data_IF_748953386430
#
_entry.id   IF_748953386430
#
_cell.length_a   1.000
_cell.length_b   1.000
_cell.length_c   1.000
_cell.angle_alpha   90.00
_cell.angle_beta   90.00
_cell.angle_gamma   90.00
#
_symmetry.space_group_name_H-M   'P 1'
#
loop_
_entity.id
_entity.type
_entity.pdbx_description
1 polymer ?
#
# COMPACT_ATOMS: atom_id res chain seq x y z
N UNK A 1 37.82 -25.82 -29.22
CA UNK A 1 37.24 -26.48 -28.29
C UNK A 1 35.61 -26.23 -27.98
N UNK A 2 34.87 -25.77 -28.31
CA UNK A 2 34.06 -25.84 -28.78
C UNK A 2 33.37 -26.89 -27.32
N UNK A 3 31.98 -26.31 -27.20
CA UNK A 3 31.02 -26.45 -27.90
C UNK A 3 29.33 -25.48 -27.25
N UNK A 4 28.57 -25.09 -28.49
CA UNK A 4 27.21 -24.74 -28.12
C UNK A 4 26.42 -25.41 -27.68
N UNK A 5 25.37 -24.43 -27.28
CA UNK A 5 23.98 -25.03 -26.80
C UNK A 5 23.09 -23.88 -26.40
N UNK A 6 22.03 -23.84 -27.35
CA UNK A 6 21.03 -23.24 -27.27
C UNK A 6 19.83 -23.54 -26.82
N UNK A 7 18.47 -22.65 -26.19
CA UNK A 7 17.08 -22.40 -26.25
C UNK A 7 16.63 -23.46 -25.29
N UNK A 8 15.56 -23.06 -24.40
CA UNK A 8 14.44 -23.69 -24.45
C UNK A 8 14.09 -23.89 -23.21
N UNK A 9 12.68 -24.26 -22.66
CA UNK A 9 11.26 -23.80 -23.06
C UNK A 9 10.35 -24.20 -21.12
N UNK A 10 9.75 -23.48 -21.24
CA UNK A 10 8.42 -23.52 -20.23
C UNK A 10 8.29 -24.84 -19.90
N UNK A 11 7.80 -25.32 -18.32
CA UNK A 11 7.54 -26.45 -18.14
C UNK A 11 6.45 -26.20 -16.85
N UNK A 12 5.11 -26.04 -17.04
CA UNK A 12 4.14 -26.31 -17.79
C UNK A 12 3.61 -28.07 -17.04
N UNK A 13 3.58 -28.23 -15.60
CA UNK A 13 2.90 -29.82 -15.54
C UNK A 13 1.42 -29.62 -15.85
N UNK A 14 0.82 -30.54 -16.69
CA UNK A 14 -0.30 -30.80 -17.08
C UNK A 14 -0.44 -32.26 -16.39
N UNK A 15 -2.35 -32.74 -15.92
CA UNK A 15 -2.99 -33.08 -16.41
C UNK A 15 -4.29 -33.71 -15.18
N UNK A 16 -5.37 -33.22 -15.02
CA UNK A 16 -6.49 -34.10 -15.76
C UNK A 16 -7.00 -35.66 -15.33
N UNK A 17 -7.97 -35.54 -15.58
CA UNK A 17 -8.66 -37.31 -14.94
C UNK A 17 -9.36 -37.18 -13.50
N UNK A 18 -10.52 -36.90 -13.37
CA UNK A 18 -11.27 -38.13 -13.90
C UNK A 18 -13.02 -37.38 -13.40
N UNK A 19 -14.04 -37.26 -14.09
CA UNK A 19 -15.62 -37.83 -13.85
C UNK A 19 -15.84 -38.68 -13.25
N UNK A 20 -16.62 -38.73 -12.38
CA UNK A 20 -17.56 -40.61 -11.90
C UNK A 20 -19.11 -39.50 -11.73
N UNK A 21 -20.04 -39.16 -12.79
CA UNK A 21 -21.37 -39.29 -12.32
C UNK A 21 -22.04 -40.98 -12.23
N UNK A 22 -22.99 -40.79 -11.43
CA UNK A 22 -24.41 -41.76 -11.21
C UNK A 22 -24.45 -41.20 -9.80
N UNK A 23 -25.91 -41.53 -9.38
CA UNK A 23 -27.17 -42.48 -9.94
C UNK A 23 -27.81 -41.20 -10.18
N UNK A 24 -29.24 -41.76 -11.36
CA UNK A 24 -30.38 -41.45 -11.11
C UNK A 24 -31.04 -42.53 -10.70
N UNK A 25 -31.92 -42.64 -9.71
CA UNK A 25 -32.75 -43.34 -9.20
C UNK A 25 -34.40 -42.51 -9.52
N UNK A 26 -35.17 -42.82 -10.50
CA UNK A 26 -36.49 -41.79 -10.63
C UNK A 26 -37.64 -42.45 -9.26
N UNK A 27 -38.67 -41.93 -8.92
CA UNK A 27 -39.87 -42.31 -8.96
C UNK A 27 -40.22 -43.45 -7.63
N UNK A 28 -41.19 -42.02 -6.97
CA UNK A 28 -42.32 -42.94 -6.11
C UNK A 28 -43.02 -41.59 -5.32
N UNK A 29 -43.60 -40.52 -5.35
CA UNK A 29 -45.00 -40.40 -4.80
C UNK A 29 -45.93 -41.46 -4.08
N UNK A 30 -46.77 -41.38 -2.70
CA UNK A 30 -47.14 -40.19 -2.35
C UNK A 30 -47.19 -40.35 -0.60
N UNK A 31 -48.44 -39.83 -0.31
CA UNK A 31 -48.70 -38.62 0.67
C UNK A 31 -48.76 -38.39 1.92
N UNK A 32 -48.44 -36.99 2.67
CA UNK A 32 -48.96 -36.83 3.87
C UNK A 32 -48.62 -35.42 4.70
N UNK A 33 -49.56 -35.28 4.95
CA UNK A 33 -49.79 -33.47 5.99
C UNK A 33 -48.96 -33.31 6.67
N UNK A 34 -48.74 -31.70 6.76
CA UNK A 34 -48.55 -31.08 7.84
C UNK A 34 -47.98 -30.10 7.39
N UNK A 35 -48.46 -28.53 7.98
CA UNK A 35 -48.34 -26.84 7.75
C UNK A 35 -47.00 -26.69 8.90
N UNK A 36 -46.46 -25.57 8.27
CA UNK A 36 -45.57 -24.80 9.16
C UNK A 36 -46.85 -23.61 9.79
N UNK A 37 -47.26 -23.35 10.99
CA UNK A 37 -47.94 -22.98 12.24
C UNK A 37 -47.25 -22.43 12.76
N UNK A 38 -46.32 -21.15 12.93
CA UNK A 38 -46.14 -20.39 13.95
C UNK A 38 -45.11 -19.21 13.73
N UNK A 39 -46.63 -18.20 13.43
CA UNK A 39 -46.05 -16.65 13.40
C UNK A 39 -47.51 -15.98 14.60
N UNK A 40 -47.35 -16.15 16.11
CA UNK A 40 -48.44 -15.41 16.32
C UNK A 40 -47.99 -13.98 16.33
N UNK A 41 -49.22 -13.62 15.33
CA UNK A 41 -49.87 -11.66 16.23
C UNK A 41 -51.30 -11.83 15.67
N UNK A 42 -51.63 -10.92 16.64
CA UNK A 42 -53.02 -11.08 17.69
C UNK A 42 -53.78 -10.24 16.94
N UNK A 43 -55.21 -10.62 17.03
CA UNK A 43 -56.87 -10.09 16.36
C UNK A 43 -56.77 -8.61 16.52
N UNK A 44 -56.91 -8.17 15.05
CA UNK A 44 -58.06 -7.29 15.11
C UNK A 44 -58.64 -7.36 13.89
N UNK A 45 -59.83 -8.05 14.11
CA UNK A 45 -61.37 -8.16 13.95
C UNK A 45 -61.72 -6.90 12.45
N UNK A 46 -61.83 -7.63 11.26
CA UNK A 46 -62.87 -7.61 10.22
C UNK A 46 -63.32 -6.15 10.40
N UNK A 47 -62.69 -5.47 8.71
CA UNK A 47 -64.04 -5.55 7.44
C UNK A 47 -63.26 -4.07 6.43
N UNK A 48 -63.89 -5.11 5.72
CA UNK A 48 -63.99 -4.49 4.13
C UNK A 48 -63.28 -2.95 3.57
N UNK A 49 -62.56 -2.83 2.71
CA UNK A 49 -62.73 -2.37 1.23
C UNK A 49 -61.53 -1.83 0.99
N UNK A 50 -61.38 -2.41 -0.26
CA UNK A 50 -59.85 -1.91 -1.42
C UNK A 50 -60.90 -0.58 -1.68
N UNK A 51 -59.54 0.56 -2.04
CA UNK A 51 -59.40 1.00 -2.91
C UNK A 51 -57.77 1.29 -3.64
N UNK A 52 -57.40 0.89 -4.80
CA UNK A 52 -56.33 1.55 -5.18
C UNK A 52 -56.42 2.62 -5.40
N UNK A 53 -54.64 3.77 -5.30
CA UNK A 53 -54.38 4.47 -5.66
C UNK A 53 -53.44 5.02 -5.04
N UNK A 54 -51.83 4.92 -5.51
CA UNK A 54 -51.00 6.79 -5.61
C UNK A 54 -49.67 5.89 -5.42
N UNK A 55 -49.41 5.50 -6.96
CA UNK A 55 -47.57 5.55 -7.11
C UNK A 55 -46.79 6.67 -6.30
N UNK A 56 -46.28 6.57 -5.42
CA UNK A 56 -45.42 7.67 -5.04
C UNK A 56 -43.80 6.75 -5.10
N UNK A 57 -43.03 6.88 -6.24
CA UNK A 57 -42.08 6.39 -6.84
C UNK A 57 -41.55 7.56 -6.43
N UNK A 58 -40.49 7.30 -5.11
CA UNK A 58 -39.20 8.52 -4.46
C UNK A 58 -38.09 8.27 -5.48
N UNK A 59 -38.27 8.61 -7.04
CA UNK A 59 -36.79 8.59 -7.51
C UNK A 59 -35.63 9.19 -6.81
N UNK A 60 -34.98 8.88 -5.98
CA UNK A 60 -33.79 10.08 -6.06
C UNK A 60 -33.11 9.39 -7.20
N UNK A 61 -32.76 10.81 -7.42
CA UNK A 61 -31.85 11.50 -8.44
C UNK A 61 -30.62 11.16 -7.38
N UNK A 62 -30.00 9.87 -7.71
CA UNK A 62 -28.52 10.28 -7.23
C UNK A 62 -27.80 10.45 -7.96
N UNK A 63 -28.01 12.47 -7.96
CA UNK A 63 -26.57 12.98 -8.78
C UNK A 63 -24.85 12.55 -8.34
N UNK A 64 -24.73 11.20 -9.44
CA UNK A 64 -23.29 11.00 -9.29
C UNK A 64 -22.44 11.89 -8.95
N UNK A 65 -21.65 13.05 -7.79
CA UNK A 65 -20.38 13.27 -7.96
C UNK A 65 -19.69 11.97 -7.72
N UNK A 66 -19.00 12.18 -9.27
CA UNK A 66 -17.94 11.60 -9.29
C UNK A 66 -16.74 12.83 -8.59
N UNK A 67 -16.62 12.44 -7.98
CA UNK A 67 -15.82 12.80 -7.17
C UNK A 67 -14.14 12.60 -8.22
N UNK A 68 -13.61 14.13 -8.78
CA UNK A 68 -12.67 13.29 -9.23
C UNK A 68 -11.32 13.50 -8.17
N UNK A 69 -11.20 12.22 -8.30
CA UNK A 69 -10.07 11.99 -7.06
C UNK A 69 -8.96 12.47 -8.08
N UNK A 70 -8.48 13.61 -7.72
CA UNK A 70 -7.31 14.32 -8.31
C UNK A 70 -6.08 12.98 -8.18
N UNK A 71 -5.25 12.81 -9.07
CA UNK A 71 -4.14 12.37 -9.16
C UNK A 71 -2.93 13.04 -8.56
N UNK A 72 -2.68 12.93 -7.13
CA UNK A 72 -2.12 13.60 -6.08
C UNK A 72 -0.69 12.77 -7.24
N UNK A 73 -0.19 13.62 -7.66
CA UNK A 73 1.05 13.30 -8.05
C UNK A 73 2.40 12.85 -6.18
N UNK A 74 2.55 11.51 -6.25
CA UNK A 74 2.87 11.40 -5.02
C UNK A 74 4.10 11.41 -4.70
N UNK A 75 4.16 12.49 -3.77
CA UNK A 75 5.30 13.50 -3.47
C UNK A 75 6.36 12.52 -2.76
N UNK A 76 7.95 12.45 -3.27
CA UNK A 76 8.83 11.43 -2.87
C UNK A 76 8.84 11.23 -1.46
N UNK A 77 9.06 9.88 -1.22
CA UNK A 77 9.57 9.50 0.38
C UNK A 77 10.70 10.71 0.73
N UNK A 78 10.53 10.80 2.38
CA UNK A 78 11.38 11.23 3.02
C UNK A 78 12.32 10.82 3.93
N UNK A 79 13.79 10.73 3.26
CA UNK A 79 14.78 10.07 3.77
C UNK A 79 15.42 10.42 4.93
N UNK A 80 15.82 10.42 5.99
CA UNK A 80 16.49 10.79 7.13
C UNK A 80 17.37 9.87 7.98
N UNK A 81 18.41 10.39 8.22
CA UNK A 81 19.52 9.83 8.73
C UNK A 81 19.77 10.19 10.01
N UNK A 82 19.99 9.72 11.46
CA UNK A 82 20.51 9.70 12.54
C UNK A 82 22.23 9.21 12.65
N UNK A 83 23.38 9.86 13.08
CA UNK A 83 24.45 8.78 13.41
C UNK A 83 24.22 8.32 14.66
N UNK A 84 24.44 6.90 15.43
CA UNK A 84 24.09 6.35 16.31
C UNK A 84 25.63 6.32 17.07
N UNK A 85 26.36 6.13 15.97
CA UNK A 85 27.56 6.12 16.89
C UNK A 85 28.96 6.17 15.74
N UNK A 86 29.77 6.94 16.22
CA UNK A 86 30.74 7.67 15.77
C UNK A 86 32.30 7.26 15.96
N UNK A 87 33.10 7.12 15.13
CA UNK A 87 34.44 6.82 15.75
C UNK A 87 35.29 7.07 14.36
N UNK A 88 36.89 7.98 14.90
CA UNK A 88 37.49 8.11 13.73
C UNK A 88 38.12 7.53 12.41
N UNK A 89 37.47 6.31 12.07
CA UNK A 89 37.59 5.95 10.90
C UNK A 89 36.00 5.71 10.50
N UNK A 90 35.21 6.01 10.80
CA UNK A 90 33.80 5.42 10.55
C UNK A 90 32.62 5.81 11.60
N UNK A 91 31.42 4.98 11.11
CA UNK A 91 30.32 5.95 11.01
C UNK A 91 29.25 4.66 11.40
N UNK A 92 28.45 4.59 12.29
CA UNK A 92 26.50 3.64 11.95
C UNK A 92 25.76 4.95 12.38
N UNK A 93 25.06 4.94 11.25
CA UNK A 93 23.25 5.44 10.93
C UNK A 93 22.36 4.91 10.63
N UNK A 94 21.43 5.58 11.51
CA UNK A 94 20.20 4.91 11.68
C UNK A 94 19.40 5.71 10.54
N UNK A 95 18.17 5.16 9.32
CA UNK A 95 17.74 5.53 8.60
C UNK A 95 16.39 5.46 8.88
N UNK A 96 15.50 6.96 8.98
CA UNK A 96 13.82 6.88 9.25
C UNK A 96 13.70 7.31 7.72
N UNK A 97 12.48 6.43 7.08
CA UNK A 97 11.85 6.75 5.59
C UNK A 97 10.39 7.10 6.21
N UNK A 98 10.24 8.07 5.59
CA UNK A 98 8.89 8.86 5.72
C UNK A 98 7.52 8.78 4.26
N UNK A 99 6.62 8.35 4.50
CA UNK A 99 5.74 8.28 3.54
C UNK A 99 4.52 9.95 3.72
N UNK A 100 4.98 11.06 2.95
CA UNK A 100 3.98 12.03 3.30
C UNK A 100 2.70 11.77 2.56
N UNK A 101 2.55 10.84 2.03
CA UNK A 101 1.45 11.06 0.89
C UNK A 101 -0.10 10.12 1.85
N UNK A 102 -1.11 10.52 1.43
CA UNK A 102 -2.50 9.78 1.88
C UNK A 102 -2.53 8.79 1.27
N UNK A 103 -1.88 7.59 0.40
CA UNK A 103 -1.66 6.65 -0.11
C UNK A 103 -0.35 5.72 0.74
N UNK A 104 -0.40 4.55 0.17
CA UNK A 104 0.36 3.38 0.33
C UNK A 104 1.94 3.29 -0.81
N UNK A 105 2.73 3.60 -0.60
CA UNK A 105 4.03 3.47 -1.91
C UNK A 105 5.12 3.25 -1.25
N UNK A 106 5.71 2.26 -2.92
CA UNK A 106 6.95 1.30 -2.92
C UNK A 106 8.27 2.71 -2.34
N UNK A 107 8.73 2.76 -1.40
CA UNK A 107 9.90 3.56 -0.69
C UNK A 107 11.11 3.01 -1.74
N UNK A 108 11.52 4.20 -2.06
CA UNK A 108 13.16 4.30 -2.82
C UNK A 108 13.14 5.81 -2.44
N UNK A 109 15.08 6.05 -2.06
CA UNK A 109 15.67 7.33 -2.16
C UNK A 109 17.06 7.30 -2.19
N UNK A 110 17.72 8.54 -2.57
CA UNK A 110 18.99 8.59 -2.08
C UNK A 110 19.73 9.51 -1.21
N UNK A 111 20.47 8.94 -0.68
CA UNK A 111 21.18 10.25 0.78
C UNK A 111 22.50 10.36 -0.01
N UNK A 112 23.03 11.41 0.65
CA UNK A 112 24.70 11.87 0.28
C UNK A 112 25.15 11.35 1.75
N UNK A 113 25.82 10.85 1.23
CA UNK A 113 26.90 10.21 2.87
C UNK A 113 28.53 10.40 2.51
N UNK A 114 28.81 10.50 3.51
CA UNK A 114 30.69 10.45 3.55
C UNK A 114 31.20 8.86 3.44
N UNK A 115 32.44 9.16 2.64
CA UNK A 115 33.09 7.87 2.43
C UNK A 115 32.46 6.57 1.81
N UNK A 116 32.68 5.21 2.26
CA UNK A 116 32.29 3.98 1.51
C UNK A 116 31.25 3.29 2.51
N UNK A 117 30.05 3.10 2.26
CA UNK A 117 29.34 1.59 3.16
C UNK A 117 29.94 0.54 2.93
N UNK A 118 30.05 -0.20 4.68
CA UNK A 118 30.42 -1.13 4.44
C UNK A 118 29.37 -2.03 4.92
N UNK A 119 28.23 -1.92 5.50
CA UNK A 119 27.01 -2.67 5.75
C UNK A 119 26.13 -1.99 6.17
N UNK A 120 25.06 -2.49 5.44
CA UNK A 120 23.18 -1.83 5.46
C UNK A 120 22.42 -3.14 5.59
N UNK A 121 21.39 -2.49 6.22
CA UNK A 121 20.46 -3.33 7.08
C UNK A 121 19.27 -3.08 6.35
N UNK A 122 18.36 -4.10 6.82
CA UNK A 122 16.58 -3.78 5.92
C UNK A 122 16.34 -3.00 4.76
N UNK A 123 17.21 -2.77 4.14
CA UNK A 123 16.92 -1.92 3.19
C UNK A 123 18.06 -3.02 1.87
N UNK A 124 17.89 -2.80 0.33
CA UNK A 124 18.27 -2.97 -0.85
C UNK A 124 19.20 -1.93 -0.89
N UNK A 125 20.39 -1.95 -1.21
CA UNK A 125 21.32 -0.65 -1.44
C UNK A 125 21.89 -0.68 -2.84
N UNK A 126 22.66 0.29 -3.06
CA UNK A 126 23.70 0.44 -3.91
C UNK A 126 24.61 2.14 -3.80
N UNK A 127 25.68 1.74 -4.03
CA UNK A 127 26.68 3.44 -3.56
C UNK A 127 27.29 3.61 -5.11
N UNK A 128 26.97 5.19 -5.73
CA UNK A 128 27.77 5.76 -6.72
C UNK A 128 28.56 7.09 -5.75
N UNK A 129 29.47 7.32 -5.82
CA UNK A 129 30.59 8.13 -5.43
C UNK A 129 30.19 8.20 -4.00
N UNK A 130 29.82 9.50 -3.69
CA UNK A 130 29.01 9.91 -1.87
C UNK A 130 27.32 9.62 -2.38
N UNK A 131 26.73 9.25 -3.19
CA UNK A 131 25.30 8.75 -3.26
C UNK A 131 25.17 7.27 -2.64
N UNK A 132 24.18 7.16 -2.24
CA UNK A 132 23.67 6.00 -1.35
C UNK A 132 22.46 5.86 -1.71
N UNK A 133 22.15 4.99 -2.67
CA UNK A 133 20.39 4.66 -2.92
C UNK A 133 19.97 3.95 -2.03
N UNK A 134 18.83 3.89 -1.62
CA UNK A 134 18.21 3.12 -0.55
C UNK A 134 16.74 2.52 -1.25
N UNK A 135 16.24 0.99 -1.54
CA UNK A 135 15.02 0.56 -1.58
C UNK A 135 14.67 -0.61 -0.65
N UNK A 136 13.43 -0.38 -0.22
CA UNK A 136 12.66 -1.61 0.51
C UNK A 136 12.82 -2.84 -0.34
N UNK A 137 13.05 -3.71 0.75
CA UNK A 137 13.14 -5.57 0.84
C UNK A 137 11.36 -5.59 0.61
N UNK A 138 11.35 -6.94 0.09
CA UNK A 138 9.91 -7.53 -0.02
C UNK A 138 8.51 -7.34 0.97
N UNK A 139 9.24 -7.59 1.94
CA UNK A 139 8.85 -7.75 3.17
C UNK A 139 8.55 -5.93 4.19
N UNK A 140 9.67 -4.86 3.35
CA UNK A 140 9.05 -3.53 3.95
C UNK A 140 9.15 -2.48 2.86
N UNK A 141 9.02 -3.02 1.25
CA UNK A 141 8.70 -2.30 0.32
C UNK A 141 8.20 -1.32 0.30
N UNK A 142 6.19 -1.52 0.65
CA UNK A 142 5.34 -0.69 0.73
C UNK A 142 5.26 -0.18 1.82
N UNK A 143 5.40 1.22 2.09
CA UNK A 143 4.91 2.26 3.13
C UNK A 143 3.35 2.38 3.29
N UNK A 144 2.78 2.10 4.10
CA UNK A 144 1.35 2.92 4.16
C UNK A 144 1.63 4.14 4.33
N UNK A 145 0.13 4.52 3.97
CA UNK A 145 -0.40 6.26 4.36
C UNK A 145 0.02 7.10 5.61
N UNK A 146 0.71 8.16 5.37
CA UNK A 146 1.37 9.03 6.19
C UNK A 146 1.69 7.82 7.09
N UNK A 147 2.46 6.83 7.03
CA UNK A 147 3.51 6.01 7.82
C UNK A 147 4.92 6.39 7.67
N UNK A 148 5.71 5.97 8.91
CA UNK A 148 6.98 5.60 9.02
C UNK A 148 7.83 4.69 9.35
N UNK A 149 8.53 4.03 8.33
CA UNK A 149 9.45 3.13 8.62
C UNK A 149 10.71 3.39 9.58
N UNK A 150 11.44 2.98 10.35
CA UNK A 150 12.10 3.16 11.07
C UNK A 150 13.04 1.26 10.91
N UNK A 151 14.30 1.41 11.98
CA UNK A 151 14.72 -0.07 11.63
C UNK A 151 15.87 -0.36 10.45
N UNK A 152 16.13 0.88 9.54
CA UNK A 152 16.83 0.53 8.42
C UNK A 152 17.86 1.40 9.29
N UNK A 153 19.00 0.56 8.50
CA UNK A 153 20.37 1.86 9.44
C UNK A 153 21.67 1.23 8.26
N UNK A 154 22.88 1.75 8.28
CA UNK A 154 23.93 1.84 7.55
C UNK A 154 25.05 2.06 8.13
N UNK A 155 26.68 1.02 7.89
CA UNK A 155 27.79 1.76 8.12
C UNK A 155 28.69 1.88 7.55
N UNK A 156 29.82 3.21 7.49
CA UNK A 156 30.38 3.88 6.95
C UNK A 156 31.79 4.23 7.06
N UNK A 157 33.21 3.94 6.47
CA UNK A 157 34.20 4.16 6.59
C UNK A 157 34.36 4.92 6.13
N UNK A 158 34.80 6.33 6.95
CA UNK A 158 34.76 7.75 6.39
C UNK A 158 34.32 8.40 7.57
N UNK A 159 34.29 9.64 7.30
CA UNK A 159 33.18 10.89 8.20
C UNK A 159 32.29 11.02 7.40
N UNK A 160 31.33 11.22 7.92
CA UNK A 160 29.84 11.69 7.86
C UNK A 160 29.33 12.71 6.99
N UNK A 161 28.96 13.09 5.47
CA UNK A 161 29.11 13.94 5.16
C UNK A 161 28.43 14.89 5.93
N UNK A 162 28.12 16.19 5.28
CA UNK A 162 28.46 17.18 6.24
C UNK A 162 26.74 17.88 6.18
N UNK A 163 26.44 17.71 7.49
CA UNK A 163 24.77 17.86 7.25
C UNK A 163 24.73 19.20 6.36
N UNK A 164 23.53 19.61 5.39
CA UNK A 164 23.81 20.63 4.95
C UNK A 164 23.51 21.55 5.91
N UNK A 165 23.95 22.96 5.85
CA UNK A 165 24.07 24.35 6.81
C UNK A 165 22.65 24.25 6.27
N UNK A 166 22.06 24.46 7.68
CA UNK A 166 20.18 25.51 7.55
C UNK A 166 20.24 26.34 6.39
N UNK A 167 19.92 26.67 5.33
CA UNK A 167 19.49 27.56 4.74
C UNK A 167 19.29 28.79 4.89
N UNK A 168 19.85 30.51 4.75
CA UNK A 168 19.79 31.52 6.13
C UNK A 168 18.85 31.84 5.64
N UNK A 169 17.66 32.05 6.86
CA UNK A 169 16.33 32.57 6.88
C UNK A 169 16.47 33.73 5.89
N UNK A 170 15.13 34.00 5.00
CA UNK A 170 15.56 35.36 4.44
C UNK A 170 15.80 36.65 5.43
N UNK A 171 16.46 37.42 5.11
CA UNK A 171 16.57 38.43 5.71
C UNK A 171 15.73 39.20 5.56
N UNK A 172 14.90 40.04 6.32
CA UNK A 172 13.32 40.72 6.55
C UNK A 172 14.13 41.79 5.58
N UNK A 173 13.30 42.09 4.52
CA UNK A 173 13.45 43.75 3.63
C UNK A 173 13.60 44.42 4.62
N UNK A 174 14.04 45.88 4.46
CA UNK A 174 14.04 46.67 5.37
C UNK A 174 12.61 47.68 5.29
N UNK A 175 11.97 47.57 6.49
CA UNK A 175 11.25 48.77 5.94
C UNK A 175 11.02 49.97 5.46
N UNK A 176 10.42 50.53 4.65
CA UNK A 176 10.73 51.75 4.50
C UNK A 176 10.62 52.52 5.38
N UNK A 177 10.85 53.35 5.54
CA UNK A 177 10.75 54.57 6.46
C UNK A 177 9.67 55.60 5.95
N UNK A 178 8.70 55.93 7.14
CA UNK A 178 7.61 57.20 6.54
C UNK A 178 8.37 58.61 6.14
N UNK A 179 7.80 59.08 5.45
CA UNK A 179 7.36 60.01 4.99
C UNK A 179 7.00 61.50 4.96
#
# INVERSE_FOLDING_TARGET
MAFVGLAGRYDLWLRFGSGSAVRSTGGLLPPGCGDPRSINQEETSMRKSIPVISTLTLALVAAGLAATASAQVPSPVTLSYVLNSQWPAGYCASVTVRNPNSVAVDWSGTLTIGGKVNNVWSAQWAQSGSSLSLSGLAWNKTIAANATLTGIGFCSDGTPAPTPAPTPAPTPAPTPAPT
#
